data_IF_244452860069
#
_entry.id   IF_244452860069
#
_cell.length_a   1.000
_cell.length_b   1.000
_cell.length_c   1.000
_cell.angle_alpha   90.00
_cell.angle_beta   90.00
_cell.angle_gamma   90.00
#
_symmetry.space_group_name_H-M   'P 1'
#
loop_
_entity.id
_entity.type
_entity.pdbx_description
1 polymer ?
#
# COMPACT_ATOMS: atom_id res chain seq x y z
N UNK A 1 27.90 -3.28 -9.64
CA UNK A 1 26.62 -4.43 -9.25
C UNK A 1 26.61 -4.75 -8.02
N UNK A 2 25.96 -4.32 -6.91
CA UNK A 2 25.44 -4.42 -5.43
C UNK A 2 24.09 -3.68 -5.55
N UNK A 3 22.90 -4.36 -5.78
CA UNK A 3 22.32 -5.03 -5.95
C UNK A 3 21.11 -5.16 -6.71
N UNK A 4 21.17 -5.71 -7.72
CA UNK A 4 19.94 -5.92 -8.46
C UNK A 4 18.96 -6.45 -7.96
N UNK A 5 17.91 -5.92 -6.91
CA UNK A 5 17.04 -6.08 -6.61
C UNK A 5 15.81 -5.69 -7.69
N UNK A 6 15.12 -6.21 -7.81
CA UNK A 6 13.60 -5.78 -9.08
C UNK A 6 12.80 -5.31 -7.74
N UNK A 7 12.79 -5.55 -6.58
CA UNK A 7 11.77 -4.52 -5.64
C UNK A 7 12.18 -2.96 -5.35
N UNK A 8 12.81 -2.50 -5.66
CA UNK A 8 12.83 -1.27 -5.62
C UNK A 8 11.51 -0.19 -5.57
N UNK A 9 10.14 -0.77 -5.19
CA UNK A 9 9.44 0.17 -4.48
C UNK A 9 9.66 1.41 -4.31
N UNK A 10 9.34 2.45 -5.11
CA UNK A 10 9.61 3.55 -4.79
C UNK A 10 9.34 4.48 -3.25
N UNK A 11 8.12 3.51 -3.08
CA UNK A 11 7.30 3.77 -1.81
C UNK A 11 6.57 2.55 -1.19
N UNK A 12 6.87 2.40 0.42
CA UNK A 12 6.41 1.49 1.42
C UNK A 12 5.55 2.10 2.42
N UNK A 13 3.96 1.18 2.44
CA UNK A 13 3.71 2.30 3.29
C UNK A 13 3.06 0.65 4.57
N UNK A 14 3.27 1.41 5.56
CA UNK A 14 3.19 0.24 6.55
C UNK A 14 1.64 0.69 7.59
N UNK A 15 0.99 -0.23 8.24
CA UNK A 15 0.13 -0.06 8.41
C UNK A 15 -0.73 -0.86 9.51
N UNK A 16 -1.03 -0.86 10.89
CA UNK A 16 -1.23 -1.58 11.63
C UNK A 16 -2.83 -1.39 12.09
N UNK A 17 -3.40 -2.25 12.06
CA UNK A 17 -4.81 -2.28 12.51
C UNK A 17 -5.54 -3.55 13.65
N UNK A 18 -6.46 -3.03 14.12
CA UNK A 18 -6.81 -3.65 15.13
C UNK A 18 -7.55 -5.64 14.65
N UNK A 19 -8.20 -5.18 13.91
CA UNK A 19 -8.70 -6.20 12.99
C UNK A 19 -9.41 -6.20 11.93
N UNK A 20 -9.59 -6.93 11.31
CA UNK A 20 -9.69 -6.95 9.76
C UNK A 20 -10.79 -5.93 9.17
N UNK A 21 -11.40 -5.88 9.95
CA UNK A 21 -12.90 -4.70 10.05
C UNK A 21 -12.19 -3.36 9.66
N UNK A 22 -11.56 -2.90 10.93
CA UNK A 22 -10.54 -1.90 10.40
C UNK A 22 -9.94 -1.63 9.55
N UNK A 23 -9.09 -2.64 9.10
CA UNK A 23 -8.13 -2.96 7.28
C UNK A 23 -9.08 -2.30 6.24
N UNK A 24 -10.20 -3.27 6.22
CA UNK A 24 -11.20 -3.32 4.98
C UNK A 24 -12.05 -1.65 5.16
N UNK A 25 -12.19 -1.07 6.49
CA UNK A 25 -12.61 0.36 6.46
C UNK A 25 -11.80 1.35 6.18
N UNK A 26 -10.33 1.09 6.29
CA UNK A 26 -9.38 2.18 5.71
C UNK A 26 -9.13 2.14 4.15
N UNK A 27 -9.25 0.65 3.86
CA UNK A 27 -8.77 0.36 2.57
C UNK A 27 -10.48 1.24 1.59
N UNK A 28 -11.38 1.07 2.31
CA UNK A 28 -12.65 2.02 1.31
C UNK A 28 -12.80 3.46 1.88
N UNK A 29 -12.24 4.18 2.66
CA UNK A 29 -12.08 5.37 3.48
C UNK A 29 -11.59 6.47 2.60
N UNK A 30 -12.86 7.24 1.57
CA UNK A 30 -12.88 8.13 1.28
C UNK A 30 -11.23 9.30 1.01
N UNK A 31 -10.48 9.71 1.87
CA UNK A 31 -9.27 9.99 2.29
C UNK A 31 -8.16 8.99 1.89
N UNK A 32 -8.17 7.70 1.74
CA UNK A 32 -7.44 6.92 1.16
C UNK A 32 -7.68 6.73 -0.37
N UNK A 33 -8.49 6.60 -0.92
CA UNK A 33 -9.08 6.55 -1.91
C UNK A 33 -8.76 7.46 -2.52
N UNK A 34 -8.75 8.93 -2.33
CA UNK A 34 -7.92 10.13 -2.76
C UNK A 34 -6.83 10.22 -3.12
N UNK A 35 -5.59 9.74 -1.98
CA UNK A 35 -4.58 9.33 -1.60
C UNK A 35 -4.28 8.29 -3.23
N UNK A 36 -5.40 7.19 -3.40
CA UNK A 36 -5.20 6.08 -4.55
C UNK A 36 -4.45 6.86 -5.38
N UNK A 37 -5.76 7.68 -5.85
CA UNK A 37 -5.97 8.41 -7.27
C UNK A 37 -4.71 9.17 -7.27
N UNK A 38 -4.48 9.91 -6.67
CA UNK A 38 -3.40 10.83 -7.16
C UNK A 38 -2.49 9.96 -6.89
N UNK A 39 -1.68 8.93 -6.76
CA UNK A 39 -0.80 8.25 -6.79
C UNK A 39 -1.13 7.15 -8.10
N UNK A 40 -2.29 6.91 -8.65
CA UNK A 40 -2.72 6.21 -10.07
C UNK A 40 -1.64 6.80 -11.29
N UNK A 41 -1.76 8.30 -11.40
CA UNK A 41 -0.52 8.39 -12.19
C UNK A 41 0.96 8.38 -12.42
N UNK A 42 1.42 8.07 -11.05
CA UNK A 42 2.72 7.91 -10.64
C UNK A 42 3.22 6.70 -10.53
N UNK A 43 2.12 5.57 -10.43
CA UNK A 43 2.52 4.14 -9.58
C UNK A 43 2.34 3.16 -11.59
N UNK A 44 4.02 2.72 -11.11
CA UNK A 44 4.23 1.56 -12.20
C UNK A 44 3.51 0.13 -11.88
N UNK A 45 4.10 -0.02 -10.46
CA UNK A 45 3.71 -1.46 -10.03
C UNK A 45 3.34 -1.31 -8.57
N UNK A 46 2.34 -2.10 -8.15
CA UNK A 46 1.60 -2.12 -6.51
C UNK A 46 1.86 -3.51 -5.99
N UNK A 47 2.51 -3.62 -5.26
CA UNK A 47 2.22 -4.73 -4.44
C UNK A 47 1.77 -4.65 -2.88
N UNK A 48 1.08 -5.18 -2.79
CA UNK A 48 -0.07 -4.91 -1.66
C UNK A 48 0.11 -6.70 -0.86
N UNK A 49 0.56 -6.67 0.53
CA UNK A 49 0.52 -7.74 1.31
C UNK A 49 -0.06 -7.46 3.07
N UNK A 50 -1.59 -8.26 3.22
CA UNK A 50 -1.62 -8.06 4.32
C UNK A 50 -1.45 -9.43 4.81
N UNK A 51 -1.18 -9.37 6.28
CA UNK A 51 -0.71 -10.53 7.22
C UNK A 51 -1.26 -10.15 8.97
N UNK A 52 -1.86 -11.36 9.26
CA UNK A 52 -2.33 -11.75 10.83
C UNK A 52 -1.00 -12.31 11.41
N UNK A 53 -0.79 -11.11 12.70
CA UNK A 53 0.27 -11.89 13.81
C UNK A 53 -0.70 -12.54 14.62
#
# INVERSE_FOLDING_TARGET
>A
DISRISYACDVVLYSEFDDEAALKLYAAHPAHAKVRAELEGIRIARHQVDYIC
#
